data_IF_181872644166
#
_entry.id   IF_181872644166
#
_cell.length_a   1.000
_cell.length_b   1.000
_cell.length_c   1.000
_cell.angle_alpha   90.00
_cell.angle_beta   90.00
_cell.angle_gamma   90.00
#
_symmetry.space_group_name_H-M   'P 1'
#
loop_
_entity.id
_entity.type
_entity.pdbx_description
1 polymer ?
#
# COMPACT_ATOMS: atom_id res chain seq x y z
N UNK A 1 20.70 -25.56 -19.74
CA UNK A 1 19.59 -25.06 -19.91
C UNK A 1 19.44 -24.19 -18.15
N UNK A 2 20.22 -22.80 -18.90
CA UNK A 2 20.27 -21.95 -17.98
C UNK A 2 18.88 -21.81 -16.81
N UNK A 3 18.81 -21.90 -16.10
CA UNK A 3 17.37 -21.13 -14.91
C UNK A 3 17.81 -19.86 -15.36
N UNK A 4 16.40 -19.42 -16.19
CA UNK A 4 16.40 -17.54 -15.98
C UNK A 4 15.68 -17.66 -14.31
N UNK A 5 16.49 -16.30 -13.74
CA UNK A 5 15.38 -15.98 -12.62
C UNK A 5 14.20 -15.69 -13.03
N UNK A 6 12.90 -16.72 -12.45
CA UNK A 6 11.51 -17.07 -12.59
C UNK A 6 11.16 -15.14 -12.01
N UNK A 7 11.29 -14.48 -13.38
CA UNK A 7 10.48 -13.49 -13.69
C UNK A 7 9.37 -13.35 -12.61
N UNK A 8 9.25 -12.69 -11.35
CA UNK A 8 8.31 -12.44 -10.45
C UNK A 8 6.74 -11.32 -10.71
N UNK A 9 6.44 -12.06 -11.79
CA UNK A 9 5.35 -11.24 -12.16
C UNK A 9 3.96 -11.32 -11.18
N UNK A 10 3.68 -10.06 -11.18
CA UNK A 10 2.29 -9.89 -10.30
C UNK A 10 1.41 -8.75 -11.20
N UNK A 11 0.22 -8.57 -10.83
CA UNK A 11 -0.75 -8.16 -11.23
C UNK A 11 -1.76 -7.99 -10.29
N UNK A 12 -1.95 -6.78 -9.62
CA UNK A 12 -2.72 -6.00 -8.66
C UNK A 12 -3.87 -5.04 -9.42
N UNK A 13 -5.16 -6.15 -8.93
CA UNK A 13 -6.76 -5.30 -9.38
C UNK A 13 -7.14 -4.26 -8.33
N UNK A 14 -7.23 -3.09 -8.64
CA UNK A 14 -7.39 -1.86 -7.36
C UNK A 14 -6.43 -1.44 -7.19
N UNK A 15 -6.22 0.26 -7.79
CA UNK A 15 -5.41 1.16 -7.75
C UNK A 15 -6.11 2.29 -6.14
N UNK A 16 -6.99 1.25 -4.56
CA UNK A 16 -6.95 2.38 -3.82
C UNK A 16 -5.83 2.24 -2.68
N UNK A 17 -5.61 2.52 -1.73
CA UNK A 17 -4.73 2.60 -1.12
C UNK A 17 -3.81 1.14 -0.32
N UNK A 18 -4.67 0.43 -0.59
CA UNK A 18 -4.49 -0.94 0.02
C UNK A 18 -3.69 -2.01 -1.39
N UNK A 19 -4.17 -1.85 -2.65
CA UNK A 19 -3.67 -2.46 -3.80
C UNK A 19 -2.54 -1.43 -4.04
N UNK A 20 -2.96 0.04 -3.94
CA UNK A 20 -1.18 0.82 -4.08
C UNK A 20 0.15 0.22 -3.38
N UNK A 21 -0.44 0.36 -1.91
CA UNK A 21 0.32 -0.27 -1.08
C UNK A 21 1.26 -1.69 -1.23
N UNK A 22 0.68 -2.80 -1.82
CA UNK A 22 0.63 -3.96 -2.47
C UNK A 22 1.55 -3.71 -3.21
N UNK A 23 1.29 -2.82 -4.54
CA UNK A 23 2.42 -3.04 -5.58
C UNK A 23 3.38 -2.36 -5.35
N UNK A 24 3.64 -0.95 -4.23
CA UNK A 24 4.72 -0.42 -4.32
C UNK A 24 5.48 -1.83 -3.26
N UNK A 25 5.18 -2.35 -2.37
CA UNK A 25 5.78 -2.81 -1.54
C UNK A 25 6.65 -4.06 -2.69
N UNK A 26 5.75 -4.92 -3.54
CA UNK A 26 5.89 -6.08 -4.39
C UNK A 26 7.15 -5.80 -5.63
N UNK A 27 7.13 -4.20 -6.21
CA UNK A 27 7.74 -3.86 -6.69
C UNK A 27 9.21 -3.38 -6.10
N UNK A 28 9.16 -2.82 -5.03
CA UNK A 28 10.87 -2.94 -3.72
C UNK A 28 11.24 -3.96 -3.84
N UNK A 29 10.32 -5.08 -3.83
CA UNK A 29 11.04 -6.64 -4.01
C UNK A 29 11.65 -7.07 -4.93
N UNK A 30 11.80 -6.21 -6.05
CA UNK A 30 11.89 -7.01 -7.22
C UNK A 30 10.87 -7.49 -7.94
N UNK A 31 9.89 -8.01 -7.83
CA UNK A 31 8.64 -8.27 -8.47
C UNK A 31 8.29 -6.90 -9.97
N UNK A 32 8.07 -7.78 -11.06
CA UNK A 32 7.24 -7.01 -12.09
C UNK A 32 6.48 -6.58 -11.95
N UNK A 33 5.20 -5.65 -11.45
CA UNK A 33 3.95 -4.80 -11.50
C UNK A 33 3.50 -4.29 -12.17
N UNK A 34 1.99 -5.06 -12.69
CA UNK A 34 1.22 -4.55 -13.48
C UNK A 34 -0.03 -3.73 -12.23
N UNK A 35 -0.59 -2.70 -11.90
CA UNK A 35 -1.48 -2.26 -11.12
C UNK A 35 -2.31 -1.41 -12.16
N UNK A 36 -3.63 -2.06 -12.00
CA UNK A 36 -5.17 -1.96 -12.72
C UNK A 36 -6.21 -1.24 -12.13
N UNK A 37 -6.63 -0.49 -12.39
CA UNK A 37 -8.09 0.02 -11.31
C UNK A 37 -9.15 0.47 -12.65
N UNK A 38 -10.24 0.55 -12.78
CA UNK A 38 -11.51 1.12 -13.64
C UNK A 38 -11.60 2.42 -13.60
N UNK A 39 -10.60 3.22 -12.42
CA UNK A 39 -10.56 4.87 -12.68
C UNK A 39 -9.12 5.25 -12.51
N UNK A 40 -9.29 6.64 -11.76
CA UNK A 40 -7.91 6.85 -11.34
C UNK A 40 -7.69 6.81 -9.91
N UNK A 41 -6.09 6.18 -9.81
CA UNK A 41 -5.50 5.58 -8.43
C UNK A 41 -6.00 6.41 -7.83
N UNK A 42 -7.07 5.64 -6.29
CA UNK A 42 -7.12 6.42 -5.06
C UNK A 42 -8.71 7.11 -5.25
N UNK A 43 -9.17 6.73 -6.26
CA UNK A 43 -10.90 7.31 -6.64
C UNK A 43 -11.69 6.74 -5.55
N UNK A 44 -11.88 5.56 -5.60
CA UNK A 44 -12.66 4.45 -4.58
C UNK A 44 -13.14 5.04 -3.20
N UNK A 45 -13.09 3.89 -2.41
CA UNK A 45 -13.08 4.56 -1.14
C UNK A 45 -12.10 5.40 -0.29
N UNK A 46 -11.22 4.88 -0.64
CA UNK A 46 -9.62 5.45 -0.49
C UNK A 46 -9.65 7.42 -0.39
N UNK A 47 -10.66 7.98 -1.61
CA UNK A 47 -10.73 9.09 -1.74
C UNK A 47 -11.80 9.59 -0.71
N UNK A 48 -12.84 8.83 -0.21
CA UNK A 48 -13.99 9.23 0.29
C UNK A 48 -13.19 8.66 2.13
N UNK A 49 -12.44 8.49 1.78
CA UNK A 49 -11.66 8.78 3.34
C UNK A 49 -11.47 9.76 4.00
N UNK A 50 -11.81 9.71 6.15
CA UNK A 50 -11.15 11.04 6.41
C UNK A 50 -9.60 11.20 6.54
N UNK A 51 -9.56 9.86 6.07
CA UNK A 51 -7.42 9.68 5.92
C UNK A 51 -6.84 10.27 7.44
N UNK A 52 -7.62 9.40 8.18
CA UNK A 52 -7.34 9.64 9.59
C UNK A 52 -6.33 8.87 10.13
N UNK A 53 -5.11 9.12 10.65
CA UNK A 53 -3.46 8.46 11.03
C UNK A 53 -3.52 8.46 12.50
N UNK A 54 -3.93 7.93 13.03
CA UNK A 54 -3.66 8.11 14.52
C UNK A 54 -4.52 6.75 15.60
N UNK A 55 -4.02 6.53 16.70
CA UNK A 55 -4.42 5.76 17.66
C UNK A 55 -5.79 5.71 18.37
N UNK A 56 -6.39 7.22 18.92
CA UNK A 56 -7.80 7.68 18.88
C UNK A 56 -8.69 6.39 18.47
N UNK A 57 -9.87 5.84 19.23
CA UNK A 57 -10.92 5.45 18.52
C UNK A 57 -10.38 3.98 19.25
N UNK A 58 -11.48 2.42 18.51
CA UNK A 58 -11.35 1.26 18.66
C UNK A 58 -10.29 0.41 18.79
N UNK A 59 -9.73 0.21 20.20
CA UNK A 59 -8.40 -0.25 20.74
C UNK A 59 -8.64 -2.06 20.44
N UNK A 60 -9.76 -2.77 20.59
CA UNK A 60 -9.87 -3.73 20.50
C UNK A 60 -10.35 -4.62 19.05
N UNK A 61 -10.07 -6.00 18.95
CA UNK A 61 -10.52 -6.60 18.02
C UNK A 61 -9.68 -6.60 16.98
N UNK A 62 -9.46 -7.49 15.48
CA UNK A 62 -8.38 -7.91 15.06
C UNK A 62 -7.36 -6.90 14.40
N UNK A 63 -8.05 -5.50 14.06
CA UNK A 63 -7.07 -4.52 13.80
C UNK A 63 -6.47 -3.46 14.47
N UNK A 64 -6.71 -4.25 15.94
CA UNK A 64 -6.20 -2.96 17.02
C UNK A 64 -4.28 -2.72 17.11
N UNK A 65 -3.81 -4.00 16.56
CA UNK A 65 -2.01 -3.68 16.18
C UNK A 65 -1.83 -2.95 15.37
N UNK A 66 -2.79 -2.82 13.81
CA UNK A 66 -2.72 -2.72 12.76
C UNK A 66 -2.80 -0.68 13.27
N UNK A 67 -3.70 -0.85 14.10
CA UNK A 67 -3.91 1.07 14.03
C UNK A 67 -3.04 1.47 14.96
N UNK A 68 -2.24 0.78 16.14
CA UNK A 68 -1.17 0.91 16.81
C UNK A 68 0.29 1.29 16.27
N UNK A 69 0.30 0.21 15.00
CA UNK A 69 1.51 0.92 13.98
C UNK A 69 1.23 1.99 13.25
N UNK A 70 0.07 2.60 12.79
CA UNK A 70 -0.17 3.12 11.63
C UNK A 70 1.16 4.53 11.77
N UNK A 71 0.68 5.35 13.26
CA UNK A 71 1.37 6.61 12.92
C UNK A 71 2.77 6.55 12.66
N UNK A 72 3.22 5.13 13.13
CA UNK A 72 4.84 5.17 13.19
C UNK A 72 5.42 4.95 11.59
N UNK A 73 4.72 3.75 11.18
CA UNK A 73 4.93 3.28 9.71
C UNK A 73 4.26 4.77 8.95
N UNK A 74 3.62 5.19 9.12
CA UNK A 74 3.18 6.71 7.99
C UNK A 74 4.08 7.21 8.21
N UNK A 75 5.20 7.88 9.37
CA UNK A 75 6.22 8.50 9.16
C UNK A 75 7.49 8.04 8.55
N UNK A 76 7.80 6.28 8.70
CA UNK A 76 8.74 6.03 7.87
C UNK A 76 8.39 5.75 6.30
N UNK A 77 6.88 5.93 5.72
CA UNK A 77 6.65 5.81 4.02
C UNK A 77 7.14 7.30 3.97
N UNK A 78 6.86 8.48 4.79
CA UNK A 78 6.96 9.87 4.24
C UNK A 78 8.40 10.43 4.28
N UNK A 79 9.14 9.06 4.83
CA UNK A 79 10.75 9.67 5.15
C UNK A 79 11.56 8.90 3.57
N UNK A 80 10.77 7.22 3.76
CA UNK A 80 11.10 6.94 2.43
C UNK A 80 10.88 7.42 0.85
N UNK A 81 9.56 8.07 0.52
CA UNK A 81 9.13 9.05 -0.19
C UNK A 81 9.24 10.35 -0.02
N UNK A 82 10.23 11.00 -0.20
CA UNK A 82 10.20 12.80 -0.05
C UNK A 82 10.17 13.42 -1.14
N UNK A 83 9.25 14.27 -0.86
CA UNK A 83 8.87 15.05 -1.92
C UNK A 83 7.62 15.36 -3.16
N UNK A 84 6.67 13.81 -2.67
CA UNK A 84 5.63 13.88 -3.23
C UNK A 84 4.61 15.18 -2.62
N UNK A 85 3.73 15.71 -3.51
CA UNK A 85 2.77 16.90 -3.21
C UNK A 85 2.11 16.52 -2.27
#
# INVERSE_FOLDING_TARGET
>A
MVNSPESRELVVVGAGIVGASVAYHAARAGAVVTLVDVGRPGAGVTAQSFAWIGTAGVRTGPSARLRVSAPQEYRLLEAELPGLP
#
